data_IF_022004608239
#
_entry.id   IF_022004608239
#
_cell.length_a   1.000
_cell.length_b   1.000
_cell.length_c   1.000
_cell.angle_alpha   90.00
_cell.angle_beta   90.00
_cell.angle_gamma   90.00
#
_symmetry.space_group_name_H-M   'P 1'
#
loop_
_entity.id
_entity.type
_entity.pdbx_description
1 polymer ?
#
# COMPACT_ATOMS: atom_id res chain seq x y z
N UNK A 1 4.38 7.22 -14.43
CA UNK A 1 3.41 8.60 -13.98
C UNK A 1 3.02 7.98 -12.80
N UNK A 2 2.68 8.72 -11.90
CA UNK A 2 1.70 8.18 -10.83
C UNK A 2 0.65 9.68 -10.47
N UNK A 3 -0.57 8.30 -9.88
CA UNK A 3 -2.04 9.05 -9.62
C UNK A 3 -2.04 9.11 -8.52
N UNK A 4 -2.47 10.05 -7.75
CA UNK A 4 -2.45 10.35 -6.89
C UNK A 4 -3.95 9.31 -6.42
N UNK A 5 -3.93 9.05 -4.74
CA UNK A 5 -5.35 8.71 -4.40
C UNK A 5 -5.83 9.17 -3.29
N UNK A 6 -7.18 8.95 -2.62
CA UNK A 6 -7.82 9.57 -1.42
C UNK A 6 -8.46 8.21 -0.60
N UNK A 7 -9.25 8.52 0.44
CA UNK A 7 -9.92 7.78 0.93
C UNK A 7 -10.33 6.43 -0.13
N UNK A 8 -11.02 6.85 -0.93
CA UNK A 8 -11.89 5.85 -1.93
C UNK A 8 -10.84 5.26 -3.06
N UNK A 9 -9.76 5.22 -2.62
CA UNK A 9 -8.39 4.66 -3.53
C UNK A 9 -7.87 5.78 -4.75
N UNK A 10 -7.47 5.43 -5.44
CA UNK A 10 -6.79 6.08 -6.70
C UNK A 10 -8.05 6.76 -7.56
N UNK A 11 -7.63 8.18 -7.27
CA UNK A 11 -8.63 9.26 -8.02
C UNK A 11 -8.69 9.05 -9.72
N UNK A 12 -9.68 8.53 -9.75
CA UNK A 12 -10.22 8.46 -11.46
C UNK A 12 -10.01 9.19 -12.63
N UNK A 13 -10.62 10.33 -12.02
CA UNK A 13 -10.58 11.98 -12.61
C UNK A 13 -8.84 12.41 -12.77
N UNK A 14 -8.17 12.83 -11.76
CA UNK A 14 -6.73 12.59 -12.09
C UNK A 14 -5.91 11.45 -13.29
N UNK A 15 -6.65 10.36 -13.07
CA UNK A 15 -6.26 9.57 -14.33
C UNK A 15 -6.52 9.72 -15.34
N UNK A 16 -7.93 10.20 -15.76
CA UNK A 16 -8.67 10.48 -16.61
C UNK A 16 -7.69 11.76 -17.49
N UNK A 17 -7.51 12.89 -16.72
CA UNK A 17 -6.72 13.91 -17.11
C UNK A 17 -5.33 13.54 -17.67
N UNK A 18 -4.76 12.64 -16.82
CA UNK A 18 -3.07 12.16 -17.25
C UNK A 18 -3.15 11.13 -18.55
N UNK A 19 -4.75 10.23 -18.80
CA UNK A 19 -4.62 9.73 -20.15
C UNK A 19 -4.79 10.82 -20.97
N UNK A 20 -5.45 11.44 -20.97
CA UNK A 20 -5.70 12.29 -22.11
C UNK A 20 -4.23 13.24 -22.41
N UNK A 21 -3.12 13.88 -21.26
CA UNK A 21 -2.40 14.27 -21.31
C UNK A 21 -0.81 13.66 -22.34
N UNK A 22 -1.51 11.82 -21.57
CA UNK A 22 -0.60 11.54 -22.68
C UNK A 22 -0.73 11.18 -24.20
N UNK A 23 -1.91 10.83 -24.60
CA UNK A 23 -2.36 10.50 -25.53
C UNK A 23 -2.17 12.34 -27.03
N UNK A 24 -2.23 13.42 -26.08
CA UNK A 24 -1.79 14.59 -26.92
C UNK A 24 0.14 14.63 -27.34
N UNK A 25 0.61 13.86 -26.47
CA UNK A 25 2.06 13.73 -27.17
C UNK A 25 2.83 12.44 -27.62
N UNK A 26 1.45 12.20 -28.27
CA UNK A 26 1.84 10.93 -29.03
C UNK A 26 2.55 9.76 -28.57
N UNK A 27 2.18 9.35 -27.13
CA UNK A 27 2.67 8.39 -26.53
C UNK A 27 0.96 7.15 -26.23
N UNK A 28 1.49 6.10 -25.93
CA UNK A 28 0.34 5.43 -25.33
C UNK A 28 0.86 4.73 -24.01
N UNK A 29 -0.27 4.90 -23.09
CA UNK A 29 -0.03 4.32 -21.37
C UNK A 29 0.03 2.56 -22.19
N UNK A 30 0.61 1.73 -21.99
CA UNK A 30 0.66 0.25 -22.26
C UNK A 30 -0.13 -0.20 -20.72
N UNK A 31 0.39 -0.18 -19.89
CA UNK A 31 0.16 -0.57 -18.67
C UNK A 31 -0.10 -0.14 -17.10
N UNK A 32 -0.69 0.28 -16.80
CA UNK A 32 -1.28 0.95 -15.17
C UNK A 32 -0.83 -0.29 -13.59
N UNK A 33 -0.42 -0.14 -13.17
CA UNK A 33 0.14 -0.81 -11.77
C UNK A 33 -0.68 -0.49 -10.92
N UNK A 34 -1.79 -1.04 -10.22
CA UNK A 34 -2.41 -0.75 -9.19
C UNK A 34 -2.17 -1.99 -8.07
N UNK A 35 -2.73 -1.82 -6.36
CA UNK A 35 -2.86 -2.59 -5.39
C UNK A 35 -4.34 -2.02 -5.07
N UNK A 36 -5.08 -2.63 -5.18
CA UNK A 36 -6.84 -2.02 -5.23
C UNK A 36 -7.08 -2.15 -3.79
N UNK A 37 -6.36 -3.48 -2.95
CA UNK A 37 -7.13 -3.48 -1.99
C UNK A 37 -5.86 -3.65 -0.72
N UNK A 38 -6.48 -2.16 0.65
CA UNK A 38 -5.37 -2.29 1.39
C UNK A 38 -3.85 -1.40 0.86
N UNK A 39 -3.84 -0.80 -0.21
CA UNK A 39 -3.02 -0.05 -0.81
C UNK A 39 -1.76 -0.03 0.04
N UNK A 40 -0.39 -0.15 -0.83
CA UNK A 40 0.92 0.18 -0.26
C UNK A 40 1.49 1.24 -0.95
N UNK A 41 1.55 2.77 -0.42
CA UNK A 41 1.78 2.91 1.17
C UNK A 41 0.21 3.45 1.69
N UNK A 42 -0.73 3.64 1.08
CA UNK A 42 -1.85 4.29 1.64
C UNK A 42 -2.67 4.04 2.86
N UNK A 43 -2.87 1.96 2.24
CA UNK A 43 -3.73 1.36 3.44
C UNK A 43 -5.44 1.05 2.90
N UNK A 44 -5.54 2.34 1.95
CA UNK A 44 -6.67 2.67 1.19
C UNK A 44 -7.29 1.32 0.34
N UNK A 45 -8.58 1.34 0.34
CA UNK A 45 -9.55 0.14 -0.61
C UNK A 45 -9.60 1.08 -1.61
N UNK A 46 -9.65 0.75 -2.72
CA UNK A 46 -10.59 1.13 -4.28
C UNK A 46 -12.06 0.71 -3.99
N UNK A 47 -12.98 1.78 -3.83
CA UNK A 47 -14.45 1.18 -4.12
C UNK A 47 -14.42 0.58 -5.33
N UNK A 48 -15.69 -0.35 -5.68
CA UNK A 48 -16.03 -0.85 -6.41
C UNK A 48 -16.51 0.31 -7.37
N UNK A 49 -17.02 1.52 -7.64
CA UNK A 49 -16.98 2.26 -8.52
C UNK A 49 -16.16 3.36 -9.07
N UNK A 50 -14.55 3.01 -8.73
CA UNK A 50 -13.44 3.40 -9.28
C UNK A 50 -12.85 1.94 -9.78
N UNK A 51 -13.22 0.72 -9.03
CA UNK A 51 -13.07 -0.26 -10.26
C UNK A 51 -13.78 -0.32 -11.47
N UNK A 52 -14.59 0.08 -11.32
CA UNK A 52 -15.57 -0.21 -12.33
C UNK A 52 -14.88 0.87 -13.68
N UNK A 53 -14.84 2.06 -13.02
CA UNK A 53 -14.14 3.14 -14.02
C UNK A 53 -13.12 3.07 -14.14
N UNK A 54 -12.16 2.03 -13.50
CA UNK A 54 -10.67 1.77 -14.09
C UNK A 54 -10.55 1.23 -15.26
N UNK A 55 -11.77 -0.20 -15.40
CA UNK A 55 -11.50 -0.89 -16.56
C UNK A 55 -12.31 -0.49 -17.61
N UNK A 56 -13.21 0.35 -17.61
CA UNK A 56 -13.86 1.57 -18.55
C UNK A 56 -12.84 2.29 -19.18
N UNK A 57 -11.65 3.10 -18.60
CA UNK A 57 -11.17 3.86 -19.09
C UNK A 57 -9.55 2.57 -20.01
N UNK A 58 -9.42 1.52 -19.13
CA UNK A 58 -8.45 0.52 -19.96
C UNK A 58 -8.90 0.30 -21.27
N UNK A 59 -9.97 0.06 -21.37
CA UNK A 59 -10.78 -0.35 -22.99
C UNK A 59 -10.98 0.86 -23.69
N UNK A 60 -11.11 1.76 -23.32
CA UNK A 60 -11.36 3.47 -23.98
C UNK A 60 -9.89 4.04 -24.19
N UNK A 61 -8.99 3.62 -24.04
CA UNK A 61 -7.41 3.98 -23.77
C UNK A 61 -6.74 2.92 -24.34
N UNK A 62 -6.81 1.47 -24.34
CA UNK A 62 -6.63 0.32 -24.34
C UNK A 62 -4.99 0.15 -23.80
N UNK A 63 -5.07 0.09 -22.65
CA UNK A 63 -4.13 -0.54 -21.95
C UNK A 63 -3.80 -1.45 -20.81
N UNK A 64 -3.51 -2.31 -20.29
CA UNK A 64 -3.92 -3.20 -19.41
C UNK A 64 -3.25 -2.83 -18.33
N UNK A 65 -4.56 -3.36 -17.30
CA UNK A 65 -4.25 -3.18 -15.52
C UNK A 65 -3.27 -4.44 -15.11
N UNK A 66 -2.54 -4.33 -14.65
CA UNK A 66 -1.74 -5.28 -13.69
C UNK A 66 -2.07 -4.77 -11.98
N UNK A 67 -3.20 -5.84 -11.59
CA UNK A 67 -3.72 -5.86 -10.17
C UNK A 67 -2.72 -6.51 -9.38
N UNK A 68 -2.08 -5.86 -8.55
CA UNK A 68 -1.57 -6.74 -7.43
C UNK A 68 -2.01 -7.05 -6.33
N UNK A 69 -2.31 -8.12 -5.44
CA UNK A 69 -3.45 -7.92 -4.46
C UNK A 69 -2.65 -9.43 -3.07
N UNK A 70 -1.48 -8.60 -3.12
CA UNK A 70 -0.72 -9.32 -1.38
C UNK A 70 -1.30 -8.90 -0.17
N UNK A 71 -2.84 -8.42 -0.39
CA UNK A 71 -3.57 -8.33 1.45
C UNK A 71 -4.20 -8.50 1.26
N UNK A 72 -5.78 -8.67 -0.42
CA UNK A 72 -7.08 -8.76 -0.09
C UNK A 72 -7.89 -10.00 0.95
N UNK A 73 -7.02 -10.45 1.02
CA UNK A 73 -6.99 -12.09 2.46
C UNK A 73 -6.99 -11.30 3.45
N UNK A 74 -6.39 -9.94 4.04
CA UNK A 74 -5.91 -9.62 5.51
C UNK A 74 -7.12 -8.78 5.90
N UNK A 75 -8.16 -8.55 5.62
CA UNK A 75 -9.22 -7.85 5.72
C UNK A 75 -10.02 -7.83 7.11
N UNK A 76 -9.79 -6.63 7.93
CA UNK A 76 -10.73 -6.54 9.53
C UNK A 76 -12.17 -6.40 9.11
N UNK A 77 -12.70 -5.15 8.62
CA UNK A 77 -13.79 -4.38 8.07
C UNK A 77 -13.81 -4.55 7.21
N UNK A 78 -15.30 -4.46 7.05
CA UNK A 78 -16.11 -4.61 5.40
C UNK A 78 -16.37 -6.02 4.90
N UNK A 79 -16.65 -6.12 3.78
CA UNK A 79 -16.98 -7.09 2.56
C UNK A 79 -15.85 -7.16 2.24
N UNK A 80 -16.21 -8.64 1.31
CA UNK A 80 -14.80 -8.44 0.52
C UNK A 80 -15.37 -8.36 -1.09
N UNK A 81 -14.34 -7.69 -1.63
CA UNK A 81 -14.06 -6.80 -2.78
C UNK A 81 -13.72 -8.00 -4.15
N UNK A 82 -14.69 -7.99 -4.93
CA UNK A 82 -14.35 -8.88 -6.19
C UNK A 82 -13.12 -8.35 -7.01
N UNK A 83 -12.14 -8.99 -7.36
CA UNK A 83 -11.03 -8.98 -7.80
C UNK A 83 -11.29 -7.65 -9.26
N UNK A 84 -10.50 -7.02 -9.79
CA UNK A 84 -10.32 -6.58 -11.40
C UNK A 84 -10.32 -7.46 -12.31
N UNK A 85 -9.18 -8.44 -12.09
CA UNK A 85 -9.60 -9.71 -12.99
C UNK A 85 -10.58 -10.79 -13.26
N UNK A 86 -11.52 -10.65 -11.74
CA UNK A 86 -12.56 -11.18 -11.93
C UNK A 86 -14.07 -11.01 -12.56
N UNK A 87 -13.58 -9.13 -12.96
CA UNK A 87 -14.80 -8.43 -13.79
C UNK A 87 -13.88 -8.07 -15.19
N UNK A 88 -12.63 -8.27 -15.69
CA UNK A 88 -12.65 -8.32 -17.11
C UNK A 88 -11.20 -9.12 -16.89
N UNK A 89 -11.29 -10.01 -17.93
CA UNK A 89 -10.12 -11.17 -18.63
C UNK A 89 -9.11 -10.60 -19.31
N UNK A 90 -8.80 -8.91 -19.12
CA UNK A 90 -7.50 -8.28 -20.24
C UNK A 90 -6.75 -8.17 -18.83
N UNK A 91 -7.49 -7.93 -17.66
CA UNK A 91 -6.23 -7.42 -16.01
C UNK A 91 -5.39 -9.01 -15.89
N UNK A 92 -4.10 -8.64 -16.05
CA UNK A 92 -3.37 -9.30 -15.03
C UNK A 92 -3.29 -9.41 -13.46
N UNK A 93 -3.42 -10.23 -12.72
CA UNK A 93 -3.55 -10.49 -11.18
C UNK A 93 -2.53 -11.05 -10.96
N UNK A 94 -1.69 -10.30 -9.86
CA UNK A 94 -0.65 -10.73 -9.15
C UNK A 94 -1.30 -11.26 -7.70
N UNK A 95 -0.82 -12.73 -7.20
CA UNK A 95 -1.18 -12.89 -6.05
C UNK A 95 0.07 -13.29 -5.55
N UNK A 96 -0.03 -13.51 -4.11
CA UNK A 96 1.12 -14.22 -2.89
C UNK A 96 0.76 -14.88 -1.92
N UNK A 97 1.00 -15.71 -1.36
CA UNK A 97 0.77 -16.41 -0.34
C UNK A 97 2.10 -15.95 0.94
N UNK A 98 2.88 -14.59 0.57
CA UNK A 98 3.70 -14.10 1.87
C UNK A 98 2.84 -13.15 2.97
N UNK A 99 1.78 -13.01 2.92
CA UNK A 99 1.27 -11.79 3.97
C UNK A 99 0.28 -12.92 4.62
N UNK A 100 -0.18 -14.20 4.21
CA UNK A 100 -1.56 -15.15 4.50
C UNK A 100 -0.50 -16.53 4.92
N UNK A 101 0.58 -17.08 4.74
CA UNK A 101 1.40 -18.38 5.25
C UNK A 101 2.91 -17.65 5.25
N UNK A 102 3.77 -17.76 4.90
CA UNK A 102 4.84 -17.45 4.62
C UNK A 102 5.94 -16.66 3.56
N UNK A 103 6.60 -15.36 4.14
CA UNK A 103 7.30 -14.95 3.24
C UNK A 103 8.94 -15.48 2.67
N UNK A 104 9.40 -16.50 3.65
CA UNK A 104 10.80 -16.85 3.15
C UNK A 104 10.23 -17.97 2.30
N UNK A 105 9.16 -18.57 1.79
CA UNK A 105 9.16 -19.17 0.50
C UNK A 105 9.26 -18.91 -1.11
N UNK A 106 8.93 -17.38 -1.36
CA UNK A 106 9.14 -16.69 -2.66
C UNK A 106 8.29 -17.20 -3.54
N UNK A 107 6.76 -17.56 -2.86
CA UNK A 107 5.83 -18.15 -4.31
C UNK A 107 4.91 -17.31 -4.21
N UNK A 108 4.50 -16.92 -5.34
CA UNK A 108 3.83 -15.91 -6.21
C UNK A 108 3.06 -16.47 -7.50
N UNK A 109 1.51 -16.18 -7.97
CA UNK A 109 1.68 -16.75 -9.21
C UNK A 109 0.79 -15.52 -9.65
N UNK A 110 0.69 -15.97 -11.28
CA UNK A 110 0.31 -14.53 -11.93
C UNK A 110 -0.90 -15.20 -12.83
N UNK A 111 -2.13 -14.70 -12.76
CA UNK A 111 -2.88 -14.97 -13.84
C UNK A 111 -3.33 -13.96 -14.87
N UNK A 112 -3.27 -14.20 -16.24
CA UNK A 112 -3.42 -13.11 -17.00
C UNK A 112 -4.06 -13.81 -18.37
N UNK A 113 -3.96 -12.79 -19.14
CA UNK A 113 -4.50 -13.58 -20.95
C UNK A 113 -3.42 -14.58 -21.27
N UNK A 114 -3.74 -15.77 -21.94
CA UNK A 114 -2.63 -16.91 -22.18
C UNK A 114 -1.65 -16.09 -22.93
N UNK A 115 -1.66 -15.39 -24.21
CA UNK A 115 -0.38 -15.00 -24.83
C UNK A 115 0.25 -14.02 -23.83
N UNK A 116 -0.34 -13.65 -23.46
CA UNK A 116 0.81 -12.60 -21.92
C UNK A 116 1.55 -13.76 -21.09
N UNK A 117 0.76 -14.41 -20.94
CA UNK A 117 1.37 -16.00 -19.59
C UNK A 117 2.30 -16.67 -20.64
N UNK A 118 2.32 -16.96 -21.72
CA UNK A 118 3.09 -17.50 -22.66
C UNK A 118 4.62 -16.81 -22.90
N UNK A 119 4.32 -15.02 -23.13
CA UNK A 119 5.23 -14.56 -22.81
C UNK A 119 6.49 -14.43 -21.48
N UNK A 120 5.35 -14.18 -20.46
CA UNK A 120 6.19 -13.86 -19.08
C UNK A 120 6.74 -15.43 -19.12
N UNK A 121 6.44 -16.63 -19.34
CA UNK A 121 7.02 -17.80 -19.02
C UNK A 121 8.52 -17.91 -19.78
N UNK A 122 8.71 -17.49 -21.57
CA UNK A 122 9.32 -17.30 -21.56
C UNK A 122 10.69 -16.36 -21.10
N UNK A 123 10.17 -15.38 -20.21
CA UNK A 123 11.11 -14.52 -19.56
C UNK A 123 11.35 -14.93 -18.18
N UNK A 124 10.22 -15.31 -17.63
CA UNK A 124 10.79 -16.52 -16.41
C UNK A 124 11.92 -16.94 -16.29
N UNK A 125 11.78 -18.29 -17.71
CA UNK A 125 12.87 -19.27 -18.23
C UNK A 125 14.18 -18.72 -17.95
N UNK A 126 14.44 -17.00 -18.71
CA UNK A 126 15.82 -16.86 -18.61
C UNK A 126 16.45 -16.09 -17.55
N UNK A 127 15.16 -15.50 -16.52
CA UNK A 127 15.20 -14.67 -15.22
C UNK A 127 16.02 -15.86 -14.18
N UNK A 128 15.11 -16.81 -14.32
CA UNK A 128 15.12 -18.10 -12.92
C UNK A 128 15.22 -19.54 -12.93
N UNK A 129 14.97 -19.93 -14.75
CA UNK A 129 14.72 -21.24 -14.92
C UNK A 129 13.42 -21.60 -14.59
N UNK A 130 13.23 -21.97 -13.19
CA UNK A 130 12.10 -22.18 -12.20
C UNK A 130 11.74 -21.75 -11.25
N UNK A 131 10.45 -21.55 -10.07
CA UNK A 131 10.47 -21.23 -8.36
C UNK A 131 11.12 -23.16 -8.09
N UNK A 132 11.13 -23.08 -6.69
CA UNK A 132 11.39 -24.10 -5.83
C UNK A 132 10.31 -25.10 -6.04
N UNK A 133 10.33 -26.45 -6.61
CA UNK A 133 9.08 -27.43 -6.92
C UNK A 133 8.94 -27.76 -5.08
N UNK A 134 10.08 -28.10 -4.53
CA UNK A 134 9.99 -28.30 -3.52
C UNK A 134 8.83 -27.41 -2.24
N UNK A 135 9.19 -25.70 -1.88
CA UNK A 135 8.57 -24.89 -1.59
C UNK A 135 6.66 -25.03 -2.49
N UNK A 136 6.89 -25.19 -3.70
CA UNK A 136 5.63 -25.57 -4.10
C UNK A 136 4.62 -26.45 -3.70
N UNK A 137 5.15 -27.85 -3.55
CA UNK A 137 4.69 -28.55 -2.72
C UNK A 137 4.37 -28.55 -1.59
N UNK A 138 5.43 -28.10 -0.51
CA UNK A 138 4.78 -27.35 0.98
C UNK A 138 3.67 -26.76 0.59
N UNK A 139 3.91 -25.60 -0.32
CA UNK A 139 2.57 -24.76 -0.20
C UNK A 139 1.04 -25.51 -0.68
N UNK A 140 1.23 -26.13 -1.62
CA UNK A 140 -0.10 -26.91 -2.11
C UNK A 140 -0.66 -28.02 0.01
N UNK A 141 0.27 -28.54 -0.11
CA UNK A 141 0.11 -29.57 1.19
C UNK A 141 -0.50 -28.64 2.31
N UNK A 142 -0.16 -27.40 2.68
CA UNK A 142 -0.69 -26.58 3.28
C UNK A 142 -1.97 -26.01 3.07
N UNK A 143 -2.47 -25.44 1.93
CA UNK A 143 -3.59 -25.52 1.35
C UNK A 143 -4.99 -26.34 1.56
N UNK A 144 -4.53 -27.51 0.93
CA UNK A 144 -5.39 -28.40 0.72
C UNK A 144 -5.18 -29.39 2.20
N UNK A 145 -4.33 -29.70 3.12
CA UNK A 145 -4.43 -30.98 3.93
C UNK A 145 -4.48 -30.43 5.59
N UNK A 146 -4.40 -29.08 5.28
CA UNK A 146 -4.50 -28.10 6.66
C UNK A 146 -5.39 -27.41 6.55
N UNK A 147 -6.64 -26.69 8.12
CA UNK A 147 -7.39 -25.88 8.39
C UNK A 147 -6.82 -24.55 8.13
N UNK A 148 -5.94 -24.29 7.12
CA UNK A 148 -5.25 -22.87 6.88
C UNK A 148 -6.27 -21.92 7.79
N UNK A 149 -7.41 -21.72 6.77
CA UNK A 149 -8.26 -20.27 7.40
C UNK A 149 -8.56 -20.52 8.49
N UNK A 150 -8.29 -21.53 9.70
CA UNK A 150 -8.37 -20.69 11.30
C UNK A 150 -7.40 -20.18 11.50
N UNK A 151 -6.17 -20.70 11.00
CA UNK A 151 -4.73 -19.75 10.73
C UNK A 151 -4.46 -18.21 10.16
N UNK A 152 -5.41 -17.90 9.14
CA UNK A 152 -5.64 -16.97 8.28
C UNK A 152 -6.98 -16.04 9.68
N UNK A 153 -7.71 -16.60 10.08
CA UNK A 153 -9.04 -15.71 11.37
C UNK A 153 -7.97 -15.14 12.71
N UNK A 154 -6.82 -15.93 12.47
CA UNK A 154 -5.96 -15.76 13.50
C UNK A 154 -4.80 -14.52 13.21
N UNK A 155 -4.54 -14.25 11.85
CA UNK A 155 -3.54 -12.98 12.15
C UNK A 155 -4.76 -12.12 11.74
N UNK A 156 -5.84 -12.56 10.68
CA UNK A 156 -7.07 -11.37 10.77
C UNK A 156 -7.25 -10.54 12.18
N UNK A 157 -7.64 -11.38 13.05
CA UNK A 157 -7.48 -10.97 14.27
C UNK A 157 -6.19 -10.31 15.12
N UNK A 158 -5.10 -11.01 15.16
CA UNK A 158 -4.02 -10.17 15.80
C UNK A 158 -3.73 -8.91 15.01
N UNK A 159 -3.81 -8.96 13.58
CA UNK A 159 -3.30 -7.49 12.90
C UNK A 159 -4.77 -6.49 13.14
N UNK A 160 -5.75 -6.85 13.47
CA UNK A 160 -6.60 -5.84 13.50
C UNK A 160 -6.76 -5.22 14.93
N UNK A 161 -6.18 -6.35 15.45
CA UNK A 161 -6.06 -5.69 17.58
C UNK A 161 -4.69 -4.60 17.52
N UNK A 162 -3.89 -4.67 16.34
CA UNK A 162 -2.57 -4.14 16.24
C UNK A 162 -2.53 -2.59 15.74
N UNK A 163 -3.84 -2.30 14.44
CA UNK A 163 -4.36 -1.71 13.69
C UNK A 163 -5.07 -0.70 14.80
N UNK A 164 -5.99 -1.40 15.37
CA UNK A 164 -7.14 -0.57 16.30
C UNK A 164 -6.23 -0.15 17.47
N UNK A 165 -5.05 -0.69 18.29
CA UNK A 165 -3.89 0.09 18.91
C UNK A 165 -2.94 1.25 18.16
N UNK A 166 -3.10 1.13 17.21
CA UNK A 166 -2.26 2.11 16.38
C UNK A 166 -3.01 3.51 15.65
N UNK A 167 -4.34 3.26 15.20
CA UNK A 167 -5.35 4.20 15.35
C UNK A 167 -6.12 4.41 16.55
N UNK A 168 -5.97 4.52 17.63
CA UNK A 168 -6.27 4.57 18.83
C UNK A 168 -5.19 5.81 19.15
N UNK A 169 -3.77 5.35 19.68
CA UNK A 169 -2.60 5.81 19.89
C UNK A 169 -2.63 7.27 18.74
N UNK A 170 -3.04 7.03 17.89
CA UNK A 170 -2.90 8.14 16.72
C UNK A 170 -3.75 9.50 16.73
N UNK A 171 -5.14 9.00 17.72
CA UNK A 171 -6.00 9.67 17.74
C UNK A 171 -5.65 10.24 19.41
N UNK A 172 -4.75 9.59 20.44
CA UNK A 172 -4.76 10.20 21.99
C UNK A 172 -3.53 10.90 21.87
N UNK A 173 -2.50 10.85 20.96
CA UNK A 173 -1.04 11.40 20.91
C UNK A 173 -0.87 12.14 19.72
N UNK A 174 -1.31 12.31 18.20
CA UNK A 174 -0.85 13.05 17.59
C UNK A 174 -1.16 14.43 17.52
N UNK A 175 -0.91 15.51 16.98
CA UNK A 175 -0.84 16.82 17.01
C UNK A 175 -2.41 17.14 16.15
N UNK A 176 -3.37 17.77 15.99
CA UNK A 176 -4.59 18.17 15.62
C UNK A 176 -4.47 18.54 14.25
N UNK A 177 -2.70 18.80 13.59
CA UNK A 177 -2.67 19.48 12.34
C UNK A 177 -2.15 18.32 11.45
N UNK A 178 -2.41 17.27 12.14
CA UNK A 178 -1.58 15.87 11.49
C UNK A 178 -2.90 14.92 11.06
N UNK A 179 -3.10 14.44 9.74
CA UNK A 179 -4.16 13.34 9.55
C UNK A 179 -4.03 11.78 8.96
N UNK A 180 -4.26 11.35 9.08
CA UNK A 180 -4.25 9.60 8.56
C UNK A 180 -4.85 8.38 8.03
N UNK A 181 -4.86 8.01 7.41
CA UNK A 181 -5.58 6.93 6.71
C UNK A 181 -6.09 5.83 7.36
N UNK A 182 -7.46 5.11 7.64
CA UNK A 182 -8.14 4.08 8.18
C UNK A 182 -8.62 3.31 7.53
N UNK A 183 -7.29 2.29 7.53
CA UNK A 183 -7.00 1.09 6.50
C UNK A 183 -8.10 -0.04 7.24
N UNK A 184 -9.22 -1.15 6.68
CA UNK A 184 -9.64 -1.69 7.05
C UNK A 184 -9.60 -3.43 6.62
N UNK A 185 -7.70 -3.03 6.30
CA UNK A 185 -6.96 -4.48 6.13
C UNK A 185 -5.79 -4.05 5.79
N UNK A 186 -4.37 -5.19 5.29
CA UNK A 186 -3.46 -4.88 5.21
C UNK A 186 -2.49 -4.97 6.43
N UNK A 187 -1.38 -4.01 6.26
CA UNK A 187 -0.59 -3.79 7.19
C UNK A 187 -0.23 -2.29 7.40
N UNK A 188 -0.57 -1.00 6.22
CA UNK A 188 -0.21 -0.25 6.68
C UNK A 188 -1.08 1.18 6.92
N UNK A 189 -0.50 2.14 7.09
CA UNK A 189 -1.26 3.48 7.45
C UNK A 189 -0.21 4.71 6.87
N UNK A 190 -1.09 5.23 6.46
CA UNK A 190 -0.24 6.87 5.94
C UNK A 190 -0.71 7.89 6.48
N UNK A 191 0.16 8.87 7.09
CA UNK A 191 0.00 9.92 8.01
C UNK A 191 0.51 11.19 7.24
N UNK A 192 -0.29 11.96 7.44
CA UNK A 192 0.07 13.07 6.10
C UNK A 192 0.30 14.29 7.53
N UNK A 193 1.57 15.14 7.62
CA UNK A 193 1.87 16.63 8.67
C UNK A 193 1.40 17.21 7.32
N UNK A 194 1.38 18.68 8.11
CA UNK A 194 1.58 19.79 7.35
C UNK A 194 2.93 20.15 6.27
N UNK A 195 2.43 20.63 5.41
CA UNK A 195 3.49 20.96 4.06
C UNK A 195 4.62 21.37 3.95
N UNK A 196 5.13 22.19 5.17
CA UNK A 196 6.31 22.70 5.46
C UNK A 196 7.08 21.72 6.68
N UNK A 197 6.42 20.70 6.89
CA UNK A 197 7.64 19.41 7.69
C UNK A 197 7.78 18.65 6.07
N UNK A 198 8.94 18.11 6.78
CA UNK A 198 9.84 17.03 6.07
C UNK A 198 10.24 16.12 6.74
N UNK A 199 9.86 14.85 6.80
CA UNK A 199 9.12 13.58 7.13
C UNK A 199 10.73 13.22 7.28
N UNK A 200 11.81 12.77 6.12
CA UNK A 200 13.13 12.39 5.60
C UNK A 200 13.92 13.17 6.67
N UNK A 201 14.35 14.45 7.52
CA UNK A 201 15.08 15.02 8.21
C UNK A 201 14.45 14.40 9.64
N UNK A 202 13.36 13.71 9.52
CA UNK A 202 12.90 13.60 11.03
C UNK A 202 13.53 12.23 11.08
N UNK A 203 13.39 11.53 10.21
CA UNK A 203 13.90 10.26 10.41
C UNK A 203 14.80 9.62 11.32
N UNK A 204 16.13 10.31 11.59
CA UNK A 204 17.01 10.50 12.50
C UNK A 204 16.58 10.55 13.77
N UNK A 205 16.00 11.60 14.28
CA UNK A 205 15.45 12.22 15.36
C UNK A 205 14.58 10.77 16.04
N UNK A 206 13.46 10.44 15.41
CA UNK A 206 12.60 9.33 15.44
C UNK A 206 13.63 7.97 15.89
N UNK A 207 14.82 7.65 14.51
CA UNK A 207 15.21 6.60 15.36
C UNK A 207 16.19 6.53 16.82
N UNK A 208 16.84 8.04 17.25
CA UNK A 208 17.08 8.54 18.46
C UNK A 208 15.36 8.04 19.42
N UNK A 209 14.79 8.09 19.50
CA UNK A 209 13.60 7.96 19.91
C UNK A 209 13.16 6.35 20.42
N UNK A 210 14.36 5.75 19.18
CA UNK A 210 13.32 4.14 19.07
C UNK A 210 12.57 3.88 17.98
N UNK A 211 12.10 4.51 17.58
CA UNK A 211 11.14 4.84 16.39
C UNK A 211 11.37 4.82 15.16
N UNK A 212 10.84 4.15 14.22
CA UNK A 212 10.83 4.12 12.35
C UNK A 212 9.89 4.02 11.58
N UNK A 213 10.23 4.71 10.98
CA UNK A 213 8.67 4.84 9.61
C UNK A 213 9.07 5.03 8.18
N UNK A 214 8.87 5.12 7.06
CA UNK A 214 9.15 4.93 5.96
C UNK A 214 8.86 6.60 5.45
N UNK A 215 9.79 7.09 4.93
CA UNK A 215 9.73 8.45 4.35
C UNK A 215 8.93 8.48 3.11
N UNK A 216 7.70 9.46 3.25
CA UNK A 216 6.58 9.27 1.82
C UNK A 216 7.00 9.93 0.58
N UNK A 217 7.86 10.79 0.34
CA UNK A 217 8.64 11.14 -0.75
C UNK A 217 9.27 9.90 -1.44
N UNK A 218 9.47 8.61 -0.76
CA UNK A 218 10.01 7.52 -1.48
C UNK A 218 8.78 6.37 -1.62
N UNK A 219 7.92 7.06 -1.78
CA UNK A 219 6.44 6.72 -2.78
C UNK A 219 6.36 7.16 -4.12
N UNK A 220 6.94 8.58 -4.35
CA UNK A 220 6.65 9.00 -5.46
C UNK A 220 8.02 9.41 -6.46
N UNK A 221 7.22 9.52 -7.78
CA UNK A 221 8.60 8.87 -8.91
C UNK A 221 9.72 10.24 -8.93
N UNK A 222 8.77 11.40 -8.17
CA UNK A 222 9.73 12.68 -8.46
C UNK A 222 10.20 12.99 -7.20
N UNK A 223 10.19 11.61 -6.17
CA UNK A 223 11.53 12.07 -4.92
C UNK A 223 11.00 13.32 -3.96
N UNK A 224 9.94 13.89 -4.22
CA UNK A 224 9.83 15.15 -3.90
C UNK A 224 8.04 15.29 -3.28
N UNK A 225 7.22 15.44 -3.78
CA UNK A 225 6.07 15.15 -3.18
C UNK A 225 5.77 13.96 -2.12
N UNK A 226 5.27 13.97 -0.94
CA UNK A 226 4.83 13.30 -0.06
C UNK A 226 5.67 13.90 1.14
N UNK A 227 6.80 14.40 1.02
CA UNK A 227 7.97 14.75 2.01
C UNK A 227 7.02 15.04 3.12
N UNK A 228 6.07 15.53 3.25
CA UNK A 228 5.33 15.87 4.64
C UNK A 228 4.56 14.10 4.78
N UNK A 229 4.97 13.52 4.32
CA UNK A 229 4.01 12.20 5.02
C UNK A 229 5.10 10.72 5.55
N UNK A 230 4.18 9.92 5.62
CA UNK A 230 5.15 9.10 6.61
C UNK A 230 4.51 7.65 6.07
N UNK A 231 4.65 6.46 5.79
CA UNK A 231 3.95 5.27 6.59
C UNK A 231 4.36 4.34 7.53
N UNK A 232 3.05 3.91 8.05
CA UNK A 232 3.55 3.72 9.52
C UNK A 232 3.08 2.15 9.23
N UNK A 233 4.10 0.70 9.63
CA UNK A 233 3.75 -0.55 9.87
C UNK A 233 3.17 -1.13 11.33
N UNK A 234 1.62 -1.16 10.95
CA UNK A 234 1.34 -2.51 12.36
C UNK A 234 1.93 -4.04 12.48
N UNK A 235 1.80 -4.65 11.74
CA UNK A 235 2.51 -5.83 11.29
C UNK A 235 2.56 -6.71 12.11
N UNK A 236 3.94 -5.89 12.68
CA UNK A 236 4.54 -6.72 13.63
C UNK A 236 4.77 -6.55 15.23
N UNK A 237 4.82 -5.47 15.67
CA UNK A 237 4.66 -5.06 17.09
C UNK A 237 3.28 -5.57 18.29
N UNK A 238 3.67 -5.68 19.39
CA UNK A 238 2.04 -5.66 20.43
C UNK A 238 1.67 -4.51 20.30
N UNK A 239 -0.03 -4.83 20.62
CA UNK A 239 -0.35 -3.24 20.97
C UNK A 239 0.36 -2.19 21.70
N UNK A 240 0.92 -2.68 22.52
CA UNK A 240 1.37 -2.11 23.92
C UNK A 240 2.49 -1.34 23.23
N UNK A 241 3.45 -1.73 22.02
CA UNK A 241 4.52 -2.00 21.75
C UNK A 241 4.14 -0.51 20.88
N UNK A 242 3.29 -0.89 19.91
CA UNK A 242 2.72 0.15 18.97
C UNK A 242 2.15 1.21 19.31
N UNK A 243 1.61 1.53 20.64
CA UNK A 243 1.25 2.77 21.38
C UNK A 243 2.01 3.56 21.97
N UNK A 244 2.81 2.92 22.48
CA UNK A 244 4.30 3.36 22.46
C UNK A 244 5.52 4.12 21.77
N UNK A 245 5.36 3.31 20.61
CA UNK A 245 5.82 4.17 19.50
C UNK A 245 5.35 4.97 19.06
N UNK A 246 3.86 5.25 19.11
CA UNK A 246 3.35 6.34 18.50
C UNK A 246 3.44 7.22 19.35
N UNK A 247 3.33 7.50 20.94
CA UNK A 247 3.78 8.00 21.71
C UNK A 247 4.58 8.92 22.14
N UNK A 248 5.43 8.21 21.17
CA UNK A 248 7.31 8.52 21.34
C UNK A 248 7.27 9.49 19.91
N UNK A 249 6.80 8.96 18.56
CA UNK A 249 6.99 9.66 17.36
C UNK A 249 6.37 10.79 17.39
N UNK A 250 4.87 10.94 18.03
CA UNK A 250 3.97 12.47 18.43
C UNK A 250 4.90 13.02 18.76
N UNK A 251 5.97 13.17 20.12
CA UNK A 251 6.92 13.98 20.66
C UNK A 251 7.56 14.10 19.64
N UNK A 252 8.44 13.78 18.36
CA UNK A 252 9.48 14.15 17.97
C UNK A 252 8.61 15.22 17.10
N UNK A 253 7.61 14.82 16.47
CA UNK A 253 6.82 15.57 15.96
C UNK A 253 5.74 16.84 16.52
N UNK A 254 5.63 16.59 17.78
CA UNK A 254 5.66 17.91 17.91
C UNK A 254 7.07 19.27 18.08
N UNK A 255 8.02 18.67 18.79
CA UNK A 255 9.15 19.10 18.76
C UNK A 255 9.51 20.01 17.50
N UNK A 256 9.18 19.30 16.00
CA UNK A 256 9.52 19.58 14.95
C UNK A 256 8.53 20.86 14.74
N UNK A 257 7.39 20.73 15.26
CA UNK A 257 6.48 21.30 15.01
C UNK A 257 6.51 22.95 15.42
N UNK A 258 6.77 22.33 16.52
CA UNK A 258 7.35 23.95 17.18
C UNK A 258 8.64 24.64 16.58
N UNK A 259 9.70 23.91 16.51
CA UNK A 259 10.94 24.83 15.61
C UNK A 259 10.35 25.64 14.48
N UNK A 260 9.49 24.54 13.63
CA UNK A 260 9.13 25.52 12.24
C UNK A 260 8.20 26.55 12.73
N UNK A 261 7.26 26.59 13.43
CA UNK A 261 6.58 27.63 14.18
C UNK A 261 7.33 28.64 14.57
N UNK A 262 8.44 28.56 15.14
CA UNK A 262 9.35 29.50 15.60
C UNK A 262 10.08 29.98 14.61
N UNK A 263 10.11 29.36 13.57
CA UNK A 263 10.52 30.14 12.36
C UNK A 263 9.81 30.92 11.51
N UNK A 264 8.34 30.56 11.26
CA UNK A 264 7.38 30.81 10.78
C UNK A 264 7.16 32.37 11.45
N UNK A 265 7.43 32.50 12.72
CA UNK A 265 7.25 33.42 13.70
C UNK A 265 8.40 34.14 13.29
N UNK A 266 9.37 34.17 12.85
CA UNK A 266 10.67 35.10 12.95
C UNK A 266 10.81 35.36 11.73
N UNK A 267 9.73 35.05 10.61
CA UNK A 267 9.96 35.55 8.77
C UNK A 267 11.30 34.70 8.26
N UNK A 268 11.62 33.65 8.96
CA UNK A 268 12.46 32.91 8.23
C UNK A 268 12.06 31.95 7.65
N UNK A 269 11.17 31.84 7.27
CA UNK A 269 10.38 30.97 5.93
C UNK A 269 9.31 30.84 6.05
N UNK A 270 8.30 30.74 4.85
CA UNK A 270 6.77 31.85 4.64
C UNK A 270 6.08 30.34 4.63
#
# INVERSE_FOLDING_TARGET
HSVPFDDEGMRMDLLEEELKRIGKGNKRLKMLYTIPNFQNPGGVTMTGERRKRLIELSHEYDFMIIEDDPYGRLRYEGGHMVPLKAQDDRVIYLGTISKIFAPGLRIGWICAPVDVLARISLVKQGADLCGSTFDQVVVEHYFTDTPWQRTLQKFIKTYGERRDAMLAALEEYFPPEASWTHPEGGFFLWVTLPKYVDTGSMLADALEAGVTFCPGDSFYVDGVTGRNCMRLNFSYETPENITEAIRRLAKVIEERLELYRAFIDAGAIK
#
